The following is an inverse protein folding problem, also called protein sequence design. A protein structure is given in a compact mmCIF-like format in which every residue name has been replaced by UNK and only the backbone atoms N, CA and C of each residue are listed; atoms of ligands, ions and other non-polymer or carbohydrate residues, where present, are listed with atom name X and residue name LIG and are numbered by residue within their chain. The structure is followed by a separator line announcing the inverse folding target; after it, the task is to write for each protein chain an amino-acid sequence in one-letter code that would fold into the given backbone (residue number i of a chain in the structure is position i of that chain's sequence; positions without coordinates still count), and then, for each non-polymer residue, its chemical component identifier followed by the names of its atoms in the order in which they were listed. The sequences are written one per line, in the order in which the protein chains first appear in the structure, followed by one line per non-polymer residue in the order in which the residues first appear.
data_IF_105617200708
#
_entry.id   IF_105617200708
#
_cell.length_a   1.000
_cell.length_b   1.000
_cell.length_c   1.000
_cell.angle_alpha   90.00
_cell.angle_beta   90.00
_cell.angle_gamma   90.00
#
_symmetry.space_group_name_H-M   'P 1'
#
loop_
_entity.id
_entity.type
_entity.pdbx_description
1 polymer ?
#
# COMPACT_ATOMS: atom_id res chain seq x y z
N UNK A 1 -29.28 -53.63 39.05
CA UNK A 1 -30.57 -53.11 40.47
C UNK A 1 -29.97 -51.37 40.69
N UNK A 2 -30.84 -50.41 40.25
CA UNK A 2 -30.50 -49.38 40.79
C UNK A 2 -30.32 -48.39 39.49
N UNK A 3 -31.12 -47.51 39.04
CA UNK A 3 -31.13 -47.01 37.89
C UNK A 3 -30.84 -45.17 38.51
N UNK A 4 -30.07 -44.84 37.89
CA UNK A 4 -29.94 -43.68 38.01
C UNK A 4 -30.22 -42.43 37.00
N UNK A 5 -31.35 -42.11 36.98
CA UNK A 5 -32.39 -41.38 36.20
C UNK A 5 -31.69 -39.67 36.33
N UNK A 6 -30.82 -39.55 34.94
CA UNK A 6 -30.30 -37.64 34.74
C UNK A 6 -31.03 -37.08 33.98
N UNK A 7 -31.30 -36.04 34.74
CA UNK A 7 -32.13 -34.76 34.61
C UNK A 7 -31.94 -34.21 32.72
N UNK A 8 -33.08 -34.15 32.11
CA UNK A 8 -33.00 -33.54 30.42
C UNK A 8 -33.16 -31.75 30.87
N UNK A 9 -32.38 -30.73 30.61
CA UNK A 9 -32.31 -29.59 30.31
C UNK A 9 -32.71 -29.47 29.17
N UNK A 10 -34.19 -28.20 29.62
CA UNK A 10 -34.62 -28.08 28.12
C UNK A 10 -34.49 -26.57 27.63
N UNK A 11 -34.36 -26.47 26.58
CA UNK A 11 -33.84 -24.89 26.13
C UNK A 11 -33.94 -23.84 26.95
N UNK A 12 -33.41 -23.08 26.95
CA UNK A 12 -33.46 -21.40 27.73
C UNK A 12 -33.34 -20.47 26.25
N UNK A 13 -34.56 -20.03 27.14
CA UNK A 13 -35.15 -18.72 26.61
C UNK A 13 -34.61 -17.26 26.45
N UNK A 14 -34.27 -16.68 25.36
CA UNK A 14 -33.84 -15.34 25.34
C UNK A 14 -34.05 -14.36 26.77
N UNK A 15 -35.39 -14.96 27.57
CA UNK A 15 -36.05 -13.96 28.71
C UNK A 15 -35.33 -14.47 30.45
N UNK A 16 -34.57 -15.34 30.02
CA UNK A 16 -33.56 -15.84 30.96
C UNK A 16 -32.42 -15.43 31.25
N UNK A 17 -31.59 -15.33 29.79
CA UNK A 17 -30.52 -14.55 29.76
C UNK A 17 -30.26 -13.21 30.14
N UNK A 18 -31.05 -12.65 29.96
CA UNK A 18 -31.67 -10.80 30.44
C UNK A 18 -31.90 -11.12 31.93
N UNK A 19 -32.41 -11.82 33.00
CA UNK A 19 -32.73 -11.58 33.68
C UNK A 19 -31.07 -12.16 34.67
N UNK A 20 -30.37 -12.77 34.70
CA UNK A 20 -28.84 -12.95 35.08
C UNK A 20 -27.96 -11.94 35.36
N UNK A 21 -28.51 -10.90 34.59
CA UNK A 21 -26.84 -9.63 34.02
C UNK A 21 -27.07 -8.61 35.38
N UNK A 22 -27.73 -8.53 36.04
CA UNK A 22 -28.39 -7.29 36.94
C UNK A 22 -28.19 -7.51 38.23
N UNK A 23 -27.15 -8.39 38.83
CA UNK A 23 -26.95 -8.05 40.04
C UNK A 23 -25.21 -8.66 40.19
N UNK A 24 -24.47 -7.76 39.67
CA UNK A 24 -23.37 -7.72 40.30
C UNK A 24 -21.96 -6.26 39.27
N UNK A 25 -22.87 -5.26 40.41
CA UNK A 25 -21.86 -3.57 40.38
C UNK A 25 -22.02 -3.29 41.72
N UNK A 26 -21.46 -3.51 42.72
CA UNK A 26 -20.80 -2.05 43.11
C UNK A 26 -19.63 -2.51 44.29
N UNK A 27 -18.97 -1.38 44.09
CA UNK A 27 -17.53 -1.80 44.33
C UNK A 27 -16.00 -1.34 43.89
N UNK A 28 -15.44 -0.30 43.35
CA UNK A 28 -14.41 -0.34 42.67
C UNK A 28 -14.07 1.18 41.61
N UNK A 29 -13.91 2.44 41.96
CA UNK A 29 -12.90 3.10 41.37
C UNK A 29 -12.79 3.16 39.39
N UNK A 30 -12.81 4.30 39.33
CA UNK A 30 -12.45 5.22 38.17
C UNK A 30 -10.94 4.76 37.51
N UNK A 31 -11.41 4.31 36.15
CA UNK A 31 -10.83 4.71 35.13
C UNK A 31 -11.78 4.71 33.97
N UNK A 32 -11.27 5.96 33.55
CA UNK A 32 -12.19 6.25 32.48
C UNK A 32 -12.77 5.63 31.29
N UNK A 33 -13.86 6.12 30.96
CA UNK A 33 -14.01 4.61 30.61
C UNK A 33 -13.95 5.44 28.61
N UNK A 34 -12.95 4.86 28.08
CA UNK A 34 -12.60 5.01 26.57
C UNK A 34 -14.26 4.58 25.82
N UNK A 35 -14.76 5.11 25.22
CA UNK A 35 -16.01 4.19 24.75
C UNK A 35 -15.36 3.47 23.27
N UNK A 36 -15.05 2.36 23.83
CA UNK A 36 -14.57 1.02 23.49
C UNK A 36 -15.55 0.00 22.65
N UNK A 37 -17.06 0.93 22.49
CA UNK A 37 -18.21 -0.46 21.94
C UNK A 37 -19.10 0.76 20.44
N UNK A 38 -18.56 1.16 19.65
CA UNK A 38 -19.28 1.75 18.44
C UNK A 38 -19.14 1.04 17.06
N UNK A 39 -18.33 0.06 16.69
CA UNK A 39 -18.26 -0.74 15.90
C UNK A 39 -18.50 -1.90 16.05
N UNK A 40 -18.94 -2.67 16.69
CA UNK A 40 -19.23 -4.63 16.47
C UNK A 40 -20.02 -4.36 15.75
N UNK A 41 -19.66 -4.71 13.72
CA UNK A 41 -20.79 -5.27 12.93
C UNK A 41 -22.30 -4.15 13.21
N UNK A 42 -22.18 -2.54 12.88
CA UNK A 42 -23.37 -1.95 12.34
C UNK A 42 -22.77 -1.07 10.92
N UNK A 43 -23.96 -1.21 10.14
CA UNK A 43 -23.44 -0.11 8.70
C UNK A 43 -23.21 1.06 10.00
N UNK A 44 -22.31 2.25 9.51
CA UNK A 44 -22.71 3.80 10.02
C UNK A 44 -23.85 4.50 9.28
N UNK A 45 -24.39 4.90 10.35
CA UNK A 45 -25.70 5.83 9.79
C UNK A 45 -25.31 6.82 9.39
N UNK A 46 -25.81 7.55 8.24
CA UNK A 46 -25.57 7.98 7.55
C UNK A 46 -25.63 9.90 7.66
N UNK A 47 -25.78 9.97 9.16
CA UNK A 47 -24.80 11.09 9.65
C UNK A 47 -24.31 10.91 10.38
N UNK A 48 -23.19 9.93 10.43
CA UNK A 48 -22.52 9.52 11.40
C UNK A 48 -21.36 9.78 11.23
N UNK A 49 -20.21 10.91 12.24
CA UNK A 49 -19.05 11.88 11.73
C UNK A 49 -17.99 10.41 11.64
N UNK A 50 -17.56 10.34 10.69
CA UNK A 50 -16.30 9.53 10.65
C UNK A 50 -14.88 10.32 10.77
N UNK A 51 -14.22 9.55 11.73
CA UNK A 51 -13.02 9.83 12.45
C UNK A 51 -12.00 9.04 11.50
N UNK A 52 -11.17 10.05 11.11
CA UNK A 52 -10.06 9.57 10.48
C UNK A 52 -8.34 9.84 10.91
N UNK A 53 -7.37 8.89 11.21
CA UNK A 53 -6.45 8.50 11.45
C UNK A 53 -5.46 8.77 10.44
N UNK A 54 -4.16 9.64 10.11
CA UNK A 54 -3.14 9.89 9.24
C UNK A 54 -2.38 8.99 9.65
N UNK A 55 -1.52 7.87 9.06
CA UNK A 55 -0.43 7.21 9.87
C UNK A 55 0.77 7.26 8.52
N UNK A 56 1.51 8.33 9.01
CA UNK A 56 2.77 8.62 7.50
C UNK A 56 2.35 9.95 7.15
N UNK A 57 2.81 11.40 8.06
CA UNK A 57 2.42 12.60 7.63
C UNK A 57 3.37 12.94 6.07
N UNK A 58 3.70 12.50 5.36
CA UNK A 58 4.66 13.15 4.22
C UNK A 58 3.61 13.61 3.02
N UNK A 59 4.28 14.02 1.81
CA UNK A 59 3.53 14.84 0.64
C UNK A 59 2.27 13.79 0.49
N UNK A 60 2.24 12.45 0.44
CA UNK A 60 1.31 11.32 -0.26
C UNK A 60 0.62 11.36 0.95
N UNK A 61 1.00 11.28 1.99
CA UNK A 61 -0.25 11.31 3.39
C UNK A 61 -1.09 12.41 3.97
N UNK A 62 -0.48 13.67 3.71
CA UNK A 62 -0.98 15.18 3.10
C UNK A 62 -2.28 14.65 2.39
N UNK A 63 -1.77 14.32 0.75
CA UNK A 63 -3.06 14.03 -0.34
C UNK A 63 -3.89 12.91 -0.02
N UNK A 64 -3.74 12.62 0.97
CA UNK A 64 -4.52 11.46 0.72
C UNK A 64 -5.71 11.85 1.99
N UNK A 65 -4.97 12.32 2.80
CA UNK A 65 -5.86 12.93 3.94
C UNK A 65 -6.92 14.40 3.62
N UNK A 66 -6.19 15.13 2.71
CA UNK A 66 -7.11 15.96 1.98
C UNK A 66 -8.29 15.40 0.92
N UNK A 67 -7.99 14.36 -0.02
CA UNK A 67 -8.63 13.57 -0.57
C UNK A 67 -10.04 12.88 0.12
N UNK A 68 -9.25 12.61 1.33
CA UNK A 68 -10.63 11.86 2.37
C UNK A 68 -11.45 12.77 3.26
N UNK A 69 -10.80 13.78 3.20
CA UNK A 69 -11.44 15.16 4.20
C UNK A 69 -12.35 15.89 2.84
N UNK A 70 -12.90 16.03 1.49
CA UNK A 70 -12.95 16.02 0.49
C UNK A 70 -14.21 15.04 0.00
N UNK A 71 -14.24 13.71 0.98
CA UNK A 71 -15.01 12.99 0.46
C UNK A 71 -16.77 13.64 1.40
N UNK A 72 -17.69 12.79 0.13
CA UNK A 72 -18.98 13.48 0.84
C UNK A 72 -19.28 12.77 2.36
N UNK A 73 -20.47 13.81 2.97
CA UNK A 73 -20.59 13.11 4.31
C UNK A 73 -19.63 13.90 5.50
N UNK A 74 -20.18 13.49 6.56
CA UNK A 74 -19.44 14.16 7.48
C UNK A 74 -17.91 13.32 7.82
N UNK A 75 -17.09 13.87 8.00
CA UNK A 75 -15.57 13.42 8.12
C UNK A 75 -14.74 14.31 8.80
N UNK A 76 -14.09 13.83 9.98
CA UNK A 76 -12.73 14.86 10.93
C UNK A 76 -11.74 13.86 10.74
N UNK A 77 -10.61 14.37 10.79
CA UNK A 77 -9.19 13.66 11.03
C UNK A 77 -8.70 14.12 12.39
N UNK A 78 -9.00 13.22 13.51
CA UNK A 78 -8.65 13.39 14.34
C UNK A 78 -7.56 12.86 15.33
N UNK A 79 -6.71 12.04 14.85
CA UNK A 79 -5.46 12.03 14.85
C UNK A 79 -4.17 11.50 13.89
N UNK A 80 -2.48 12.03 14.03
CA UNK A 80 -1.73 11.84 13.27
C UNK A 80 -0.88 11.02 13.62
N UNK A 81 0.07 10.52 13.01
CA UNK A 81 0.75 9.45 13.32
C UNK A 81 2.11 10.03 12.43
N UNK A 82 3.66 10.35 12.72
CA UNK A 82 4.69 9.74 12.02
C UNK A 82 6.13 9.95 12.92
N UNK A 83 6.78 8.83 12.01
CA UNK A 83 8.28 8.52 13.32
C UNK A 83 8.55 10.11 13.16
N UNK A 84 8.78 11.07 12.53
CA UNK A 84 9.07 12.58 12.52
C UNK A 84 8.11 13.43 12.92
N UNK A 85 8.58 14.27 13.91
CA UNK A 85 7.43 15.31 14.34
C UNK A 85 7.65 16.34 13.50
N UNK A 86 8.51 17.03 12.42
CA UNK A 86 8.46 17.72 11.62
C UNK A 86 7.39 17.96 10.30
N UNK A 87 7.16 16.06 10.02
CA UNK A 87 6.22 15.97 9.27
C UNK A 87 5.08 15.91 9.68
N UNK A 88 4.39 15.30 10.95
CA UNK A 88 3.08 15.48 11.62
C UNK A 88 2.56 16.74 11.84
N UNK A 89 3.29 17.56 12.35
CA UNK A 89 3.04 19.16 12.15
C UNK A 89 2.89 19.61 11.24
N UNK A 90 3.84 19.49 10.22
CA UNK A 90 3.88 20.00 8.76
C UNK A 90 2.75 19.61 7.79
N UNK A 91 1.83 18.88 7.78
CA UNK A 91 1.13 18.16 7.53
C UNK A 91 -0.28 18.78 8.24
N UNK A 92 -0.45 18.44 9.66
CA UNK A 92 -1.17 19.34 9.95
C UNK A 92 -1.57 20.51 9.68
N UNK A 93 -0.42 21.35 9.80
CA UNK A 93 -0.65 23.04 9.17
C UNK A 93 -1.02 22.92 7.85
N UNK A 94 -1.18 22.19 7.21
CA UNK A 94 -0.96 22.47 5.57
C UNK A 94 -2.73 21.88 5.53
N UNK A 95 -3.48 20.79 5.96
CA UNK A 95 -4.54 20.76 5.97
C UNK A 95 -5.45 21.05 6.88
N UNK A 96 -5.31 22.09 8.04
CA UNK A 96 -5.84 22.81 8.40
C UNK A 96 -6.24 24.46 7.45
N UNK A 97 -5.11 24.69 7.12
CA UNK A 97 -5.55 25.62 6.03
C UNK A 97 -6.66 25.07 4.59
N UNK A 98 -6.47 24.16 4.59
CA UNK A 98 -7.67 23.59 3.26
C UNK A 98 -9.03 23.41 3.95
N UNK A 99 -9.60 22.18 5.34
CA UNK A 99 -10.07 21.89 6.00
C UNK A 99 -10.62 21.88 7.45
N UNK A 100 -9.94 23.50 7.82
CA UNK A 100 -9.98 24.02 9.21
C UNK A 100 -11.07 23.31 10.14
N UNK A 101 -12.20 23.43 9.79
CA UNK A 101 -13.22 22.76 10.12
C UNK A 101 -13.49 20.78 10.80
N UNK A 102 -12.39 20.42 9.73
CA UNK A 102 -12.34 18.62 9.91
C UNK A 102 -11.69 18.40 10.38
N UNK A 103 -10.79 19.22 10.78
CA UNK A 103 -9.21 19.00 11.36
C UNK A 103 -9.21 19.19 13.18
N UNK A 104 -9.56 17.89 13.72
CA UNK A 104 -9.84 18.22 15.29
C UNK A 104 -8.94 17.11 15.98
N UNK A 105 -7.47 17.55 15.19
CA UNK A 105 -6.35 16.89 16.42
C UNK A 105 -6.06 17.67 17.40
N UNK A 106 -6.18 17.22 18.29
CA UNK A 106 -6.11 17.61 20.16
C UNK A 106 -4.15 17.30 20.01
N UNK A 107 -3.79 18.14 20.87
CA UNK A 107 -2.57 17.97 21.63
C UNK A 107 -1.63 16.49 21.43
N UNK A 108 -2.72 15.78 22.03
CA UNK A 108 -2.14 14.65 22.80
C UNK A 108 -2.52 13.58 21.31
N UNK A 109 -3.01 13.97 20.63
CA UNK A 109 -3.52 12.95 19.59
C UNK A 109 -2.60 12.86 18.19
N UNK A 110 -1.50 13.94 18.42
CA UNK A 110 -0.34 13.23 17.55
C UNK A 110 1.03 12.53 18.58
N UNK A 111 1.18 11.63 17.47
CA UNK A 111 1.95 10.57 17.95
C UNK A 111 2.99 10.30 17.11
N UNK A 112 4.24 10.70 17.83
CA UNK A 112 5.70 10.88 17.22
C UNK A 112 5.96 9.32 17.55
N UNK A 113 7.08 8.58 16.70
CA UNK A 113 8.16 7.71 16.87
C UNK A 113 7.51 6.40 16.24
N UNK A 114 7.86 5.36 16.16
CA UNK A 114 7.78 4.14 15.26
C UNK A 114 6.87 3.11 15.96
N UNK A 115 6.35 3.78 17.02
CA UNK A 115 4.38 2.99 17.69
C UNK A 115 3.75 3.78 17.67
N UNK A 116 3.85 4.66 17.18
CA UNK A 116 2.79 6.06 16.94
C UNK A 116 1.66 5.95 16.46
N UNK A 117 1.69 4.93 15.45
CA UNK A 117 0.62 4.44 14.81
C UNK A 117 -0.26 3.68 15.48
N UNK A 118 -0.12 2.84 16.60
CA UNK A 118 -0.73 1.45 17.44
C UNK A 118 -2.16 2.77 17.98
N UNK A 119 -1.64 4.11 18.45
CA UNK A 119 -2.16 4.86 19.22
C UNK A 119 -3.08 5.19 18.51
N UNK A 120 -2.74 6.32 17.23
CA UNK A 120 -3.57 6.58 16.31
C UNK A 120 -4.70 5.81 16.00
N UNK A 121 -4.09 4.62 15.31
CA UNK A 121 -5.17 3.73 14.87
C UNK A 121 -6.29 3.29 15.90
N UNK A 122 -6.05 3.47 16.81
CA UNK A 122 -6.99 3.48 17.98
C UNK A 122 -8.26 4.06 18.23
N UNK A 123 -7.97 5.34 18.07
CA UNK A 123 -9.36 6.94 17.64
C UNK A 123 -10.00 6.93 17.00
N UNK A 124 -9.43 6.36 15.62
CA UNK A 124 -10.40 6.38 14.44
C UNK A 124 -11.09 5.49 14.04
N UNK A 125 -11.98 5.32 12.95
CA UNK A 125 -12.77 4.88 12.04
C UNK A 125 -12.20 3.92 11.00
N UNK A 126 -11.56 4.89 10.30
CA UNK A 126 -10.99 4.98 9.11
C UNK A 126 -9.28 5.19 9.47
N UNK A 127 -8.54 4.59 8.64
CA UNK A 127 -7.03 4.66 8.62
C UNK A 127 -6.76 4.73 7.60
N UNK A 128 -5.60 6.08 7.18
CA UNK A 128 -5.12 6.39 5.87
C UNK A 128 -3.20 6.16 6.09
N UNK A 129 -3.68 5.01 5.63
CA UNK A 129 -1.77 4.33 5.49
C UNK A 129 -0.82 5.19 4.65
N UNK A 130 0.09 5.80 4.88
CA UNK A 130 1.05 6.47 3.82
C UNK A 130 2.29 6.80 4.36
N UNK A 131 2.58 5.81 5.58
CA UNK A 131 4.38 5.71 5.92
C UNK A 131 5.07 4.81 4.44
N UNK A 132 6.15 5.29 4.21
CA UNK A 132 7.04 4.09 3.61
C UNK A 132 6.56 2.88 3.54
N UNK A 133 6.91 2.13 2.12
CA UNK A 133 6.29 0.85 1.70
C UNK A 133 6.55 -0.47 3.05
N UNK A 134 7.85 0.06 3.36
CA UNK A 134 8.23 -1.32 4.27
C UNK A 134 7.10 -1.60 5.28
N UNK A 135 6.42 -0.48 6.04
CA UNK A 135 5.94 -0.35 7.52
C UNK A 135 4.69 -0.67 6.96
N UNK A 136 3.94 -0.94 5.80
CA UNK A 136 2.62 -1.50 5.43
C UNK A 136 1.79 -2.30 5.82
N UNK A 137 2.90 -3.37 5.75
CA UNK A 137 2.29 -5.15 6.46
C UNK A 137 2.15 -4.74 8.18
N UNK A 138 2.57 -4.34 8.73
CA UNK A 138 2.36 -4.48 10.40
C UNK A 138 1.63 -3.17 10.82
N UNK A 139 1.09 -2.07 10.06
CA UNK A 139 0.58 -0.92 10.27
C UNK A 139 -1.27 -1.66 9.63
N UNK A 140 -0.97 -2.87 8.56
CA UNK A 140 -1.91 -2.88 8.16
C UNK A 140 -2.93 -4.04 8.94
N UNK A 141 -1.90 -5.12 9.62
CA UNK A 141 -2.62 -6.31 10.18
C UNK A 141 -3.44 -5.15 11.86
N UNK A 142 -2.26 -4.27 12.58
CA UNK A 142 -2.89 -3.48 13.33
C UNK A 142 -3.90 -2.97 13.29
N UNK A 143 -4.08 -2.39 12.35
CA UNK A 143 -5.30 -1.63 12.23
C UNK A 143 -6.59 -2.70 11.84
N UNK A 144 -6.43 -3.36 11.02
CA UNK A 144 -7.32 -4.86 11.03
C UNK A 144 -7.61 -5.57 12.19
N UNK A 145 -6.70 -5.88 13.01
CA UNK A 145 -6.63 -5.98 14.65
C UNK A 145 -7.82 -5.76 15.28
N UNK A 146 -7.59 -4.07 14.94
CA UNK A 146 -8.40 -2.80 16.01
C UNK A 146 -9.62 -2.83 15.44
N UNK A 147 -10.03 -3.80 14.53
CA UNK A 147 -11.36 -3.49 13.20
C UNK A 147 -11.29 -2.42 12.62
N UNK A 148 -10.59 -1.39 12.46
CA UNK A 148 -10.30 -0.51 11.16
C UNK A 148 -10.78 -0.76 9.36
N UNK A 149 -11.56 0.29 8.89
CA UNK A 149 -11.46 0.41 8.05
C UNK A 149 -10.42 1.16 7.53
N UNK A 150 -9.48 0.86 5.86
CA UNK A 150 -8.77 1.32 5.93
C UNK A 150 -8.29 1.90 4.71
N UNK A 151 -7.39 2.72 4.17
CA UNK A 151 -6.68 3.28 2.88
C UNK A 151 -5.55 2.98 3.11
N UNK A 152 -4.70 2.51 2.29
CA UNK A 152 -3.20 2.21 2.13
C UNK A 152 -2.95 2.62 1.12
N UNK A 153 -1.87 2.94 1.12
CA UNK A 153 -0.55 3.39 -0.08
C UNK A 153 0.27 2.08 -0.72
N UNK A 154 -0.14 2.29 -2.02
CA UNK A 154 0.89 1.32 -2.92
C UNK A 154 2.49 1.64 -2.56
N UNK A 155 3.11 1.03 -2.85
CA UNK A 155 3.40 -0.80 -2.98
C UNK A 155 2.84 -1.36 -0.97
N UNK A 156 2.49 -2.27 -1.13
CA UNK A 156 1.80 -2.57 0.03
C UNK A 156 2.58 -3.10 0.86
N UNK A 157 3.98 -3.90 0.30
CA UNK A 157 4.93 -4.32 1.14
C UNK A 157 6.25 -3.82 0.21
N UNK A 158 7.71 -4.56 0.68
CA UNK A 158 8.78 -4.31 -0.05
C UNK A 158 9.32 -6.04 -0.13
N UNK A 159 8.84 -6.99 0.56
CA UNK A 159 9.33 -7.96 0.03
C UNK A 159 8.30 -9.50 0.23
N UNK A 160 8.14 -10.91 0.11
CA UNK A 160 7.27 -11.69 0.04
C UNK A 160 6.90 -11.71 1.58
N UNK A 161 7.85 -12.04 2.45
CA UNK A 161 7.18 -11.75 3.99
C UNK A 161 6.33 -11.07 4.34
N UNK A 162 6.40 -9.67 3.69
CA UNK A 162 5.68 -8.43 3.91
C UNK A 162 3.80 -8.94 3.20
N UNK A 163 4.48 -8.89 1.94
CA UNK A 163 2.84 -9.58 1.18
C UNK A 163 2.01 -10.61 1.35
N UNK A 164 2.94 -11.45 2.64
CA UNK A 164 2.13 -12.75 2.79
C UNK A 164 1.24 -12.25 4.09
N UNK A 165 2.08 -11.54 4.86
CA UNK A 165 1.14 -10.78 6.20
C UNK A 165 0.25 -9.76 5.29
N UNK A 166 -0.06 -9.01 4.45
CA UNK A 166 -1.13 -8.31 3.82
C UNK A 166 -2.43 -9.21 3.65
N UNK A 167 -1.85 -10.19 2.73
CA UNK A 167 -2.71 -11.26 2.21
C UNK A 167 -3.61 -11.97 3.04
N UNK A 168 -2.90 -12.57 4.43
CA UNK A 168 -3.62 -13.02 5.52
C UNK A 168 -4.67 -11.89 6.27
N UNK A 169 -4.07 -10.88 6.56
CA UNK A 169 -4.76 -9.66 7.06
C UNK A 169 -5.78 -8.84 5.99
N UNK A 170 -5.65 -9.21 4.29
CA UNK A 170 -7.29 -9.11 3.83
C UNK A 170 -8.02 -10.03 3.75
N UNK A 171 -7.81 -11.23 3.97
CA UNK A 171 -8.90 -12.46 4.48
C UNK A 171 -9.13 -12.24 6.06
N UNK A 172 -8.67 -11.35 6.82
CA UNK A 172 -9.72 -11.39 8.16
C UNK A 172 -10.48 -9.90 7.95
N UNK A 173 -9.77 -9.19 7.10
CA UNK A 173 -10.21 -7.60 6.71
C UNK A 173 -11.83 -7.93 5.86
N UNK A 174 -12.29 -9.41 5.18
CA UNK A 174 -13.15 -9.81 4.61
C UNK A 174 -14.02 -10.58 5.59
N UNK A 175 -13.98 -10.91 6.54
CA UNK A 175 -14.31 -11.72 7.41
C UNK A 175 -14.98 -10.89 8.64
N UNK A 176 -14.32 -9.76 8.55
CA UNK A 176 -14.61 -8.60 9.45
C UNK A 176 -15.53 -7.70 8.97
N UNK A 177 -16.00 -8.08 7.80
CA UNK A 177 -16.83 -6.94 6.82
C UNK A 177 -15.83 -5.65 6.45
N UNK A 178 -14.67 -5.53 6.48
CA UNK A 178 -13.76 -4.02 6.70
C UNK A 178 -13.57 -3.52 5.27
N UNK A 179 -13.82 -2.67 4.94
CA UNK A 179 -13.47 -1.90 3.78
C UNK A 179 -12.05 -1.56 3.51
N UNK A 180 -11.23 -2.01 2.54
CA UNK A 180 -9.60 -1.48 2.20
C UNK A 180 -9.99 -0.97 1.26
N UNK A 181 -9.51 0.06 0.64
CA UNK A 181 -9.23 0.56 -0.18
C UNK A 181 -6.89 0.81 -0.47
N UNK A 182 -6.53 0.50 -1.75
CA UNK A 182 -5.28 0.48 -2.20
C UNK A 182 -5.02 2.15 -3.34
N UNK A 183 -3.97 2.37 -2.78
CA UNK A 183 -3.97 3.66 -3.81
C UNK A 183 -3.18 3.29 -4.86
N UNK A 184 -4.05 2.53 -5.86
CA UNK A 184 -3.69 2.11 -7.49
C UNK A 184 -4.74 2.64 -8.14
N UNK A 185 -5.32 3.96 -8.06
CA UNK A 185 -5.74 5.41 -8.71
C UNK A 185 -5.96 5.21 -10.03
N UNK A 186 -5.46 4.23 -11.01
CA UNK A 186 -5.73 4.02 -12.41
C UNK A 186 -6.72 3.23 -12.56
N UNK A 187 -7.17 2.31 -11.10
CA UNK A 187 -8.49 1.61 -10.93
C UNK A 187 -9.81 1.95 -10.66
N UNK A 188 -9.50 3.50 -10.25
CA UNK A 188 -11.25 4.68 -10.21
C UNK A 188 -10.68 5.47 -11.17
N UNK A 189 -9.80 5.39 -12.53
CA UNK A 189 -9.75 6.14 -13.33
C UNK A 189 -10.75 5.52 -14.84
N UNK A 190 -12.11 6.34 -15.27
CA UNK A 190 -12.86 6.05 -15.84
C UNK A 190 -12.25 5.80 -17.53
N UNK A 191 -11.43 6.66 -18.13
CA UNK A 191 -11.08 5.83 -18.96
C UNK A 191 -10.26 4.40 -19.31
N UNK A 192 -9.44 4.54 -18.28
CA UNK A 192 -9.04 2.82 -17.77
C UNK A 192 -9.68 1.68 -17.83
N UNK A 193 -11.04 1.88 -16.74
CA UNK A 193 -12.05 1.47 -16.83
C UNK A 193 -12.28 1.07 -18.06
N UNK A 194 -12.61 1.60 -18.82
CA UNK A 194 -13.50 1.37 -20.21
C UNK A 194 -12.50 1.12 -21.10
N UNK A 195 -11.93 1.62 -20.96
CA UNK A 195 -10.42 0.84 -21.67
C UNK A 195 -10.22 -1.13 -21.53
N UNK A 196 -10.26 -1.08 -20.31
CA UNK A 196 -9.71 -2.43 -20.05
C UNK A 196 -10.77 -3.63 -20.33
N UNK A 197 -11.79 -3.12 -19.50
CA UNK A 197 -13.71 -3.88 -20.25
C UNK A 197 -13.49 -3.76 -21.50
N UNK A 198 -13.09 -2.98 -22.57
CA UNK A 198 -13.27 -3.50 -23.62
C UNK A 198 -12.15 -4.45 -24.22
N UNK A 199 -11.05 -4.30 -23.68
CA UNK A 199 -10.06 -5.75 -24.09
C UNK A 199 -10.84 -6.83 -23.69
N UNK A 200 -11.37 -6.98 -22.26
CA UNK A 200 -11.84 -7.80 -21.89
C UNK A 200 -13.18 -8.36 -22.71
N UNK A 201 -13.93 -7.64 -23.14
CA UNK A 201 -15.04 -7.69 -23.93
C UNK A 201 -14.54 -8.08 -25.55
N UNK A 202 -13.12 -8.61 -25.69
CA UNK A 202 -12.59 -8.72 -26.92
C UNK A 202 -12.30 -8.03 -28.34
N UNK A 203 -12.58 -6.97 -27.83
CA UNK A 203 -11.81 -5.45 -28.71
C UNK A 203 -10.67 -5.77 -29.22
N UNK A 204 -9.60 -6.52 -28.63
CA UNK A 204 -8.23 -6.76 -29.47
C UNK A 204 -8.21 -8.42 -29.94
N UNK A 205 -8.93 -9.03 -29.50
CA UNK A 205 -8.99 -10.42 -29.51
C UNK A 205 -7.98 -10.85 -28.28
N UNK A 206 -7.60 -11.64 -28.07
CA UNK A 206 -6.69 -12.67 -26.75
C UNK A 206 -5.31 -11.77 -27.11
N UNK A 207 -4.92 -11.63 -26.17
CA UNK A 207 -3.66 -10.15 -25.62
C UNK A 207 -2.45 -11.42 -25.81
N UNK A 208 -1.67 -10.94 -26.49
CA UNK A 208 -0.15 -11.93 -26.86
C UNK A 208 0.50 -11.76 -25.93
N UNK A 209 1.16 -10.19 -26.02
CA UNK A 209 2.16 -9.32 -25.60
C UNK A 209 1.53 -8.04 -25.01
N UNK A 210 2.33 -7.60 -23.98
CA UNK A 210 2.60 -6.30 -23.44
C UNK A 210 3.85 -5.30 -23.27
N UNK A 211 3.85 -4.43 -23.51
CA UNK A 211 5.02 -3.28 -23.36
C UNK A 211 4.84 -2.38 -21.89
N UNK A 212 5.15 -2.32 -21.08
CA UNK A 212 4.98 -1.46 -19.67
C UNK A 212 6.07 -0.93 -19.53
N UNK A 213 6.18 0.74 -19.93
CA UNK A 213 7.25 1.72 -19.16
C UNK A 213 7.10 2.29 -17.95
N UNK A 214 8.17 2.43 -17.05
CA UNK A 214 8.20 3.70 -16.39
C UNK A 214 9.86 4.12 -16.57
N UNK A 215 9.77 4.86 -17.49
CA UNK A 215 11.38 5.59 -18.12
C UNK A 215 11.04 7.20 -17.24
N UNK A 216 11.88 7.15 -16.41
CA UNK A 216 11.90 9.17 -16.73
C UNK A 216 13.01 9.22 -15.26
N UNK A 217 13.10 9.99 -14.76
CA UNK A 217 14.12 10.93 -14.43
C UNK A 217 14.24 10.41 -12.66
N UNK A 218 15.76 10.97 -12.68
CA UNK A 218 16.38 10.80 -11.19
C UNK A 218 15.27 11.27 -10.05
N UNK A 219 14.29 10.57 -9.03
CA UNK A 219 13.68 11.43 -8.25
C UNK A 219 14.43 12.40 -7.49
N UNK A 220 13.83 13.13 -6.15
CA UNK A 220 14.42 13.58 -5.72
C UNK A 220 15.84 12.25 -4.41
N UNK A 221 16.76 13.61 -3.73
CA UNK A 221 17.44 12.55 -3.00
C UNK A 221 17.41 14.23 -1.51
N UNK A 222 17.95 12.98 -0.37
CA UNK A 222 18.38 13.72 0.92
C UNK A 222 19.45 13.56 1.32
N UNK A 223 20.91 14.39 0.86
CA UNK A 223 22.13 14.83 0.92
C UNK A 223 22.37 14.03 2.38
N UNK A 224 23.68 13.58 2.77
CA UNK A 224 23.66 13.01 4.28
C UNK A 224 23.70 14.29 5.15
N UNK A 225 24.66 15.47 4.46
CA UNK A 225 25.46 16.59 4.68
C UNK A 225 24.09 17.71 4.52
N UNK A 226 22.97 18.04 4.20
CA UNK A 226 21.81 18.82 4.10
C UNK A 226 20.94 18.23 5.64
N UNK A 227 20.79 16.46 5.72
CA UNK A 227 20.27 16.12 7.19
C UNK A 227 20.75 16.72 8.46
N UNK A 228 21.99 16.48 8.11
CA UNK A 228 23.46 17.10 9.28
C UNK A 228 22.65 18.28 9.83
N UNK A 229 23.19 19.42 8.76
CA UNK A 229 22.95 20.69 8.96
C UNK A 229 21.60 21.24 9.28
N UNK A 230 20.98 20.24 8.88
CA UNK A 230 18.64 20.90 9.36
C UNK A 230 18.74 20.12 10.60
N UNK A 231 19.46 19.42 11.40
CA UNK A 231 19.43 18.28 12.89
C UNK A 231 20.54 19.15 13.97
N UNK A 232 20.98 20.11 13.18
CA UNK A 232 22.44 20.17 14.24
C UNK A 232 23.45 19.65 14.30
N UNK A 233 23.51 17.95 14.22
CA UNK A 233 23.87 17.07 14.80
C UNK A 233 23.97 15.44 13.26
N UNK A 234 25.23 14.71 13.80
CA UNK A 234 25.02 14.19 12.60
C UNK A 234 23.34 12.87 13.32
N UNK A 235 22.91 12.65 11.94
CA UNK A 235 21.34 11.44 12.10
C UNK A 235 22.55 10.18 12.26
N UNK A 236 21.38 9.15 12.88
CA UNK A 236 21.73 7.95 13.22
C UNK A 236 21.81 6.85 11.55
N UNK A 237 22.51 6.16 11.46
CA UNK A 237 22.29 5.00 10.34
C UNK A 237 20.81 4.87 9.83
N UNK A 238 19.79 4.61 10.92
CA UNK A 238 18.28 4.28 11.14
C UNK A 238 17.35 5.94 10.38
N UNK A 239 17.83 6.95 11.35
CA UNK A 239 17.07 8.10 10.76
C UNK A 239 17.73 9.08 9.43
N UNK A 240 18.99 8.43 9.25
CA UNK A 240 19.47 9.02 7.61
C UNK A 240 18.46 8.16 6.56
N UNK A 241 18.29 6.69 6.43
CA UNK A 241 17.81 6.18 6.08
C UNK A 241 16.51 6.36 5.88
N UNK A 242 15.47 6.04 7.12
CA UNK A 242 14.31 6.59 6.85
C UNK A 242 13.83 8.09 6.30
N UNK A 243 14.93 9.38 6.53
CA UNK A 243 14.43 10.79 5.80
C UNK A 243 14.74 10.44 4.28
N UNK A 244 16.07 9.88 4.15
CA UNK A 244 15.94 8.98 2.54
C UNK A 244 15.37 7.75 1.61
N UNK A 245 14.08 7.56 2.31
CA UNK A 245 13.52 6.28 2.02
C UNK A 245 13.66 5.57 0.58
N UNK A 246 13.12 6.59 -0.22
CA UNK A 246 13.13 5.97 -1.15
C UNK A 246 14.19 5.22 -1.93
N UNK A 247 16.13 5.29 -1.13
CA UNK A 247 16.71 5.08 -1.72
C UNK A 247 17.37 3.53 -1.41
N UNK A 248 16.33 3.05 0.07
CA UNK A 248 16.78 1.49 0.47
C UNK A 248 15.81 0.56 0.33
N UNK A 249 16.14 -0.32 0.23
CA UNK A 249 14.80 -1.50 -0.47
C UNK A 249 14.28 -1.89 0.68
N UNK A 250 14.19 -1.66 1.70
CA UNK A 250 13.79 -1.96 2.79
C UNK A 250 12.50 -1.14 3.08
N UNK A 251 12.67 0.00 2.78
CA UNK A 251 11.71 1.29 3.02
C UNK A 251 11.00 1.29 1.59
N UNK A 252 11.26 1.18 0.27
CA UNK A 252 11.03 1.08 -0.78
C UNK A 252 10.43 0.27 -1.82
N UNK A 253 11.41 -0.94 -1.55
CA UNK A 253 11.55 -2.41 -2.47
C UNK A 253 11.83 -1.78 -3.72
N UNK A 254 12.68 -0.88 -3.66
CA UNK A 254 13.48 -0.37 -5.00
C UNK A 254 12.35 0.33 -6.15
N UNK A 255 12.76 1.41 -7.23
CA UNK A 255 11.59 1.90 -7.46
C UNK A 255 10.31 1.01 -8.94
N UNK A 256 11.21 -0.27 -9.31
CA UNK A 256 10.25 -1.01 -9.48
C UNK A 256 9.27 -1.31 -8.83
N UNK A 257 9.47 -1.65 -7.60
CA UNK A 257 8.42 -2.02 -6.80
C UNK A 257 7.47 -0.58 -6.33
N UNK A 258 8.38 0.64 -6.04
CA UNK A 258 7.50 2.12 -5.57
C UNK A 258 6.83 2.45 -6.79
N UNK A 259 7.30 2.48 -7.97
CA UNK A 259 6.34 3.50 -9.06
C UNK A 259 5.85 2.24 -10.35
N UNK A 260 6.71 1.54 -10.51
CA UNK A 260 6.33 0.66 -12.13
C UNK A 260 5.62 -0.08 -11.66
N UNK A 261 5.15 -0.47 -10.15
CA UNK A 261 3.91 -0.88 -9.98
C UNK A 261 2.76 -0.55 -10.83
N UNK A 262 2.83 0.48 -11.04
CA UNK A 262 1.16 1.31 -11.45
C UNK A 262 0.72 0.62 -12.34
N UNK A 263 2.05 0.75 -13.84
CA UNK A 263 2.16 -0.16 -14.88
C UNK A 263 2.10 -1.69 -15.19
N UNK A 264 2.44 -2.38 -13.80
CA UNK A 264 2.26 -3.64 -13.80
C UNK A 264 0.82 -4.28 -13.01
N UNK A 265 0.40 -3.80 -12.11
CA UNK A 265 -0.89 -3.34 -12.03
C UNK A 265 -2.57 -3.19 -12.92
N UNK A 266 -1.68 -2.93 -13.94
CA UNK A 266 -2.60 -2.46 -15.58
C UNK A 266 -2.38 -3.62 -15.99
N UNK A 267 -1.22 -4.00 -16.17
CA UNK A 267 -0.98 -5.28 -16.78
C UNK A 267 -1.85 -6.66 -16.59
N UNK A 268 -1.12 -6.66 -15.00
CA UNK A 268 -2.26 -7.65 -14.33
C UNK A 268 -3.81 -7.59 -14.67
N UNK A 269 -4.42 -6.50 -14.79
CA UNK A 269 -5.28 -6.41 -15.03
C UNK A 269 -6.06 -6.44 -15.92
N UNK A 270 -5.33 -6.17 -17.27
CA UNK A 270 -5.99 -6.05 -18.64
C UNK A 270 -5.36 -7.86 -19.01
N UNK A 271 -4.45 -8.38 -18.20
CA UNK A 271 -4.35 -10.56 -18.58
C UNK A 271 -5.30 -10.73 -17.45
N UNK A 272 -6.14 -10.23 -16.42
CA UNK A 272 -7.04 -10.69 -15.75
C UNK A 272 -6.04 -11.95 -14.97
N UNK A 273 -5.30 -11.03 -14.43
CA UNK A 273 -4.28 -12.43 -13.66
C UNK A 273 -2.67 -12.10 -13.75
N UNK A 274 -2.14 -12.77 -12.78
CA UNK A 274 -0.40 -12.93 -12.61
C UNK A 274 0.37 -13.35 -13.12
N UNK A 275 1.70 -12.78 -13.70
CA UNK A 275 3.28 -13.27 -13.84
C UNK A 275 2.91 -14.88 -13.46
N UNK A 276 3.27 -16.15 -13.97
CA UNK A 276 3.80 -17.26 -13.50
C UNK A 276 4.99 -17.75 -12.86
N UNK A 277 5.96 -16.46 -13.77
CA UNK A 277 7.57 -16.59 -13.40
C UNK A 277 7.93 -15.26 -14.39
N UNK A 278 9.21 -14.61 -14.04
CA UNK A 278 9.95 -13.56 -14.58
C UNK A 278 11.30 -13.90 -14.77
N UNK A 279 12.02 -13.26 -15.47
CA UNK A 279 13.50 -13.39 -15.69
C UNK A 279 13.53 -11.56 -15.83
N UNK A 280 15.00 -11.12 -16.07
CA UNK A 280 15.45 -9.87 -16.32
C UNK A 280 16.68 -9.43 -15.95
N UNK A 281 16.90 -8.13 -16.72
CA UNK A 281 18.17 -7.67 -15.92
C UNK A 281 18.09 -6.38 -15.47
N UNK A 282 19.06 -5.84 -15.14
CA UNK A 282 19.25 -4.00 -14.04
C UNK A 282 20.36 -4.06 -13.45
N UNK A 283 20.51 -2.60 -13.21
CA UNK A 283 21.93 -2.30 -12.61
C UNK A 283 21.65 -1.15 -11.77
N UNK A 284 22.87 -0.55 -11.66
CA UNK A 284 23.00 0.71 -11.34
C UNK A 284 24.23 1.53 -12.08
N UNK A 285 24.31 2.28 -12.89
CA UNK A 285 25.19 3.06 -13.96
C UNK A 285 25.43 4.12 -13.00
N UNK A 286 23.88 5.37 -12.41
CA UNK A 286 24.15 6.78 -12.25
C UNK A 286 24.08 7.43 -10.72
N UNK A 287 23.24 6.31 -10.33
CA UNK A 287 23.84 6.27 -8.45
C UNK A 287 24.45 6.09 -7.87
N UNK A 288 25.78 6.93 -7.91
CA UNK A 288 27.44 6.59 -7.91
C UNK A 288 27.78 7.58 -6.22
N UNK A 289 27.85 7.02 -5.42
CA UNK A 289 28.14 8.28 -3.57
C UNK A 289 27.27 7.56 -2.98
N UNK A 290 27.75 8.38 -1.50
CA UNK A 290 26.81 7.94 -0.23
C UNK A 290 25.75 8.45 -0.07
N UNK A 291 25.05 9.54 -1.15
CA UNK A 291 23.42 9.61 -0.32
C UNK A 291 22.41 8.61 -1.57
N UNK A 292 23.14 8.21 -2.07
CA UNK A 292 22.21 6.94 -2.77
C UNK A 292 22.61 5.50 -1.79
N UNK A 293 21.78 5.05 -1.61
CA UNK A 293 21.37 3.97 -1.19
C UNK A 293 21.96 2.42 -1.78
N UNK A 294 20.81 1.50 -2.12
CA UNK A 294 21.32 -0.11 -2.71
C UNK A 294 20.77 -0.07 -3.87
N UNK A 295 19.62 0.68 -4.24
CA UNK A 295 18.45 0.29 -4.97
C UNK A 295 19.37 0.65 -6.59
N UNK A 296 18.74 -0.21 -7.56
CA UNK A 296 19.41 0.15 -9.00
C UNK A 296 18.41 0.88 -9.57
N UNK A 297 19.30 1.78 -10.36
CA UNK A 297 18.42 2.33 -11.26
C UNK A 297 17.80 2.53 -13.02
N UNK A 298 17.67 1.32 -13.00
CA UNK A 298 17.07 0.51 -14.16
C UNK A 298 17.24 -0.89 -14.08
N UNK A 299 16.00 -1.41 -14.54
CA UNK A 299 15.17 -3.11 -14.47
C UNK A 299 14.58 -2.72 -16.28
N UNK A 300 14.63 -4.47 -16.50
CA UNK A 300 14.07 -4.64 -17.59
C UNK A 300 13.65 -6.29 -16.87
N UNK A 301 12.51 -6.27 -17.81
CA UNK A 301 12.08 -7.65 -16.90
C UNK A 301 10.76 -8.00 -17.93
N UNK A 302 11.32 -9.58 -18.08
CA UNK A 302 9.90 -10.15 -18.63
C UNK A 302 9.06 -11.28 -18.21
N UNK A 303 7.90 -10.83 -17.97
CA UNK A 303 6.93 -11.47 -17.12
C UNK A 303 5.95 -12.49 -18.17
N UNK A 304 6.34 -13.95 -17.64
CA UNK A 304 5.35 -14.81 -18.31
C UNK A 304 4.07 -14.96 -17.88
N UNK A 305 2.77 -14.76 -18.39
CA UNK A 305 1.49 -15.62 -17.63
C UNK A 305 0.87 -16.96 -18.16
N UNK A 306 0.01 -17.76 -17.67
CA UNK A 306 -0.25 -19.03 -17.92
C UNK A 306 -0.26 -19.31 -19.04
N UNK A 307 -0.91 -18.52 -19.79
CA UNK A 307 -1.81 -18.37 -21.48
C UNK A 307 -0.44 -18.27 -22.38
N UNK A 308 0.83 -18.21 -21.59
CA UNK A 308 1.72 -18.11 -22.34
C UNK A 308 2.28 -17.04 -23.15
N UNK A 309 1.90 -15.63 -22.67
CA UNK A 309 1.67 -14.59 -23.40
C UNK A 309 3.14 -13.86 -22.51
N UNK A 310 3.42 -12.56 -22.77
CA UNK A 310 4.47 -12.07 -22.56
C UNK A 310 4.40 -10.31 -22.09
N UNK A 311 4.85 -10.10 -21.15
CA UNK A 311 4.82 -8.74 -20.34
C UNK A 311 5.98 -8.20 -20.59
N UNK A 312 6.41 -7.28 -21.10
CA UNK A 312 7.94 -6.57 -21.21
C UNK A 312 7.72 -5.58 -20.77
N UNK A 313 8.80 -5.17 -19.35
CA UNK A 313 8.35 -4.17 -18.48
C UNK A 313 10.29 -3.48 -18.74
N UNK A 314 9.62 -2.10 -18.87
CA UNK A 314 10.74 -1.41 -18.69
C UNK A 314 10.91 -0.24 -17.26
N UNK A 315 11.32 -0.02 -16.78
CA UNK A 315 11.76 1.19 -15.68
C UNK A 315 13.18 1.62 -15.38
N UNK A 316 13.10 3.11 -15.43
CA UNK A 316 14.87 3.73 -15.38
C UNK A 316 14.51 5.25 -14.73
N UNK A 317 15.65 5.15 -13.81
CA UNK A 317 15.72 6.46 -13.30
C UNK A 317 16.94 7.42 -13.80
N UNK A 318 16.89 7.63 -15.34
CA UNK A 318 18.40 8.08 -15.86
C UNK A 318 17.89 9.70 -16.15
N UNK A 319 18.33 10.62 -15.72
CA UNK A 319 18.59 11.88 -16.76
C UNK A 319 18.92 11.78 -18.00
N UNK A 320 18.17 12.68 -19.06
CA UNK A 320 18.99 12.85 -20.41
C UNK A 320 18.57 11.47 -21.50
N UNK A 321 17.42 10.70 -20.76
CA UNK A 321 17.13 9.70 -21.76
C UNK A 321 15.86 9.38 -21.69
N UNK A 322 15.51 9.11 -22.84
CA UNK A 322 14.18 8.85 -23.41
C UNK A 322 13.02 8.86 -22.35
N UNK A 323 12.11 9.39 -22.29
CA UNK A 323 10.88 9.00 -20.83
C UNK A 323 9.73 8.86 -21.48
N UNK A 324 9.25 8.00 -21.08
CA UNK A 324 7.67 7.46 -21.04
C UNK A 324 7.36 6.73 -20.36
N UNK A 325 5.95 6.65 -19.84
CA UNK A 325 5.28 6.42 -18.83
C UNK A 325 3.89 5.91 -18.94
N UNK A 326 3.89 4.66 -19.46
CA UNK A 326 2.21 3.42 -20.71
C UNK A 326 2.37 2.45 -20.55
N UNK A 327 1.51 2.02 -20.75
CA UNK A 327 1.22 0.71 -21.45
C UNK A 327 0.70 0.41 -22.41
N UNK A 328 1.11 -0.71 -23.45
CA UNK A 328 0.55 -1.20 -24.42
C UNK A 328 0.02 -2.42 -24.79
N UNK A 329 -0.76 -3.24 -25.24
CA UNK A 329 -1.55 -4.13 -25.53
C UNK A 329 -0.99 -4.17 -27.03
N UNK A 330 -1.25 -5.60 -27.59
CA UNK A 330 -0.97 -6.54 -28.84
C UNK A 330 -1.50 -8.07 -28.69
N UNK A 331 -2.90 -7.69 -29.42
CA UNK A 331 -3.85 -9.09 -29.26
C UNK A 331 -4.04 -9.11 -30.90
N UNK A 332 -4.73 -10.29 -31.12
CA UNK A 332 -5.27 -11.53 -32.19
C UNK A 332 -5.71 -10.23 -33.09
N UNK A 333 -6.50 -9.66 -32.96
CA UNK A 333 -7.77 -8.68 -33.41
C UNK A 333 -6.91 -6.85 -33.30
N UNK A 334 -6.43 -6.78 -32.98
CA UNK A 334 -5.68 -5.60 -32.65
C UNK A 334 -4.80 -4.90 -31.63
N UNK A 335 -4.43 -3.52 -31.73
CA UNK A 335 -3.38 -3.19 -30.42
C UNK A 335 -4.04 -2.20 -29.65
N UNK A 336 -3.81 -2.28 -29.00
CA UNK A 336 -4.28 -0.88 -27.89
C UNK A 336 -3.30 -0.43 -27.31
N UNK A 337 -3.25 0.98 -27.49
CA UNK A 337 -2.78 2.13 -26.38
C UNK A 337 -3.37 2.27 -25.19
N UNK A 338 -3.04 1.32 -23.87
CA UNK A 338 -3.71 1.53 -22.84
C UNK A 338 -4.01 2.76 -21.75
N UNK A 339 -2.72 3.25 -21.89
CA UNK A 339 -2.54 4.78 -21.30
C UNK A 339 -2.80 5.98 -21.94
N UNK A 340 -3.14 5.78 -23.35
CA UNK A 340 -4.10 6.79 -24.26
C UNK A 340 -5.26 6.48 -25.00
N UNK A 341 -5.59 5.45 -24.22
CA UNK A 341 -7.51 4.73 -23.86
C UNK A 341 -7.65 4.79 -25.46
N UNK A 342 -6.81 4.24 -26.35
CA UNK A 342 -7.50 3.87 -27.71
C UNK A 342 -7.01 2.53 -28.35
N UNK A 343 -8.17 2.01 -28.38
CA UNK A 343 -8.16 0.88 -29.55
C UNK A 343 -7.44 1.11 -31.17
N UNK A 344 -6.62 -0.17 -31.71
CA UNK A 344 -6.91 -0.02 -33.31
C UNK A 344 -6.77 -1.22 -33.60
N UNK A 345 -7.27 -1.38 -34.69
CA UNK A 345 -7.98 -2.91 -35.70
C UNK A 345 -9.23 -3.33 -35.62
N UNK A 346 -9.96 -3.87 -35.79
CA UNK A 346 -10.98 -4.38 -36.29
C UNK A 346 -12.43 -4.11 -35.35
N UNK A 347 -12.22 -3.52 -33.94
CA UNK A 347 -13.34 -2.66 -33.12
C UNK A 347 -12.12 -1.40 -32.38
N UNK A 348 -11.96 -0.58 -33.77
CA UNK A 348 -11.22 0.89 -33.33
C UNK A 348 -11.77 1.81 -32.46
N UNK A 349 -11.80 2.52 -31.10
CA UNK A 349 -12.36 3.06 -30.59
C UNK A 349 -11.04 3.62 -29.76
N UNK A 350 -11.44 5.03 -29.44
CA UNK A 350 -11.18 6.15 -28.35
C UNK A 350 -11.57 6.54 -27.02
N UNK A 351 -11.55 6.81 -25.83
CA UNK A 351 -11.81 7.11 -25.15
C UNK A 351 -12.12 9.09 -25.30
N UNK A 352 -13.11 10.07 -24.97
CA UNK A 352 -13.07 11.51 -25.50
C UNK A 352 -13.71 12.05 -24.57
N UNK A 353 -14.29 11.45 -23.32
CA UNK A 353 -15.02 12.11 -22.03
C UNK A 353 -13.85 12.45 -21.08
N UNK A 354 -14.15 13.89 -20.42
CA UNK A 354 -13.46 14.20 -19.34
C UNK A 354 -13.61 13.16 -18.08
N UNK A 355 -12.26 13.29 -17.55
CA UNK A 355 -12.38 11.89 -16.23
C UNK A 355 -12.76 12.94 -15.18
N UNK A 356 -12.50 12.76 -14.03
CA UNK A 356 -12.64 12.92 -12.57
C UNK A 356 -11.45 12.27 -12.39
N UNK A 357 -10.82 12.75 -11.24
CA UNK A 357 -9.41 13.00 -10.43
C UNK A 357 -9.74 12.01 -10.05
N UNK A 358 -8.59 10.42 -10.31
CA UNK A 358 -8.99 9.26 -9.65
C UNK A 358 -8.19 9.09 -8.33
N UNK A 359 -7.12 10.04 -8.01
CA UNK A 359 -6.92 10.04 -6.37
C UNK A 359 -7.70 10.68 -5.73
N UNK A 360 -9.12 11.20 -6.03
CA UNK A 360 -10.01 12.20 -5.55
C UNK A 360 -11.57 10.01 -5.47
N UNK A 361 -11.50 10.37 -6.66
CA UNK A 361 -12.04 8.95 -6.97
C UNK A 361 -11.82 7.41 -6.10
N UNK A 362 -10.55 7.13 -5.74
CA UNK A 362 -10.34 6.47 -5.07
C UNK A 362 -11.04 6.72 -3.40
N UNK A 363 -10.78 7.50 -2.98
CA UNK A 363 -11.45 8.05 -1.63
C UNK A 363 -12.93 7.75 -1.81
N UNK A 364 -13.58 8.64 -2.77
CA UNK A 364 -14.95 8.54 -2.95
C UNK A 364 -15.41 7.17 -2.67
N UNK A 365 -14.82 6.45 -3.96
CA UNK A 365 -15.37 4.82 -3.64
C UNK A 365 -15.38 4.12 -2.64
N UNK A 366 -14.46 4.31 -1.71
CA UNK A 366 -14.19 3.70 -0.65
C UNK A 366 -15.25 4.12 0.85
N UNK A 367 -15.35 5.56 0.78
CA UNK A 367 -16.18 5.94 1.90
C UNK A 367 -17.35 5.68 1.91
N UNK A 368 -17.83 5.96 -0.19
CA UNK A 368 -19.13 5.34 -0.33
C UNK A 368 -19.64 3.76 0.50
N UNK A 369 -18.05 3.41 -0.08
CA UNK A 369 -18.83 1.66 0.46
C UNK A 369 -18.90 1.51 1.63
N UNK A 370 -18.11 1.88 2.65
CA UNK A 370 -17.93 2.52 4.32
C UNK A 370 -19.52 3.07 4.72
N UNK A 371 -20.18 4.06 4.29
CA UNK A 371 -21.51 4.30 4.42
C UNK A 371 -22.37 3.58 3.67
N UNK A 372 -22.47 2.95 2.71
CA UNK A 372 -23.43 2.02 2.25
C UNK A 372 -23.09 0.83 2.23
N UNK A 373 -22.22 -0.28 3.83
CA UNK A 373 -21.49 -1.20 3.62
C UNK A 373 -21.55 -1.92 2.12
N UNK A 374 -21.45 -1.61 1.26
CA UNK A 374 -20.70 -2.21 -0.32
C UNK A 374 -19.84 -2.69 0.33
N UNK A 375 -19.72 -4.00 -0.29
CA UNK A 375 -18.69 -5.17 -0.37
C UNK A 375 -17.18 -4.20 -1.06
N UNK A 376 -15.68 -4.10 -0.48
CA UNK A 376 -14.98 -3.43 -1.12
C UNK A 376 -13.59 -3.68 -0.52
N UNK A 377 -13.02 -4.43 -0.83
CA UNK A 377 -11.60 -4.75 -0.11
C UNK A 377 -10.47 -5.03 -1.46
N UNK A 378 -9.77 -4.25 -1.71
CA UNK A 378 -8.87 -4.17 -2.86
C UNK A 378 -7.27 -5.02 -2.30
N UNK A 379 -7.33 -5.23 -1.22
CA UNK A 379 -5.92 -5.47 -0.63
C UNK A 379 -5.36 -6.64 -0.56
N UNK A 380 -5.98 -7.86 -1.05
CA UNK A 380 -5.21 -8.50 -2.10
C UNK A 380 -4.82 -8.78 -3.22
N UNK A 381 -5.85 -7.83 -4.32
CA UNK A 381 -5.28 -7.08 -5.67
C UNK A 381 -3.95 -6.28 -5.41
N UNK A 382 -3.96 -5.32 -4.37
CA UNK A 382 -2.70 -4.70 -4.08
C UNK A 382 -1.67 -5.47 -3.59
N UNK A 383 -1.83 -6.66 -3.24
CA UNK A 383 -0.54 -7.28 -2.83
C UNK A 383 -0.32 -8.25 -3.36
N UNK A 384 -0.93 -8.67 -4.80
CA UNK A 384 -0.39 -9.51 -5.36
C UNK A 384 0.56 -8.33 -6.99
N UNK A 385 -0.50 -7.64 -6.71
CA UNK A 385 0.24 -6.39 -8.10
C UNK A 385 1.88 -6.25 -7.41
N UNK A 386 1.72 -6.16 -5.98
CA UNK A 386 2.89 -5.86 -5.57
C UNK A 386 3.74 -6.71 -5.74
N UNK A 387 3.62 -7.71 -5.59
CA UNK A 387 4.49 -9.33 -5.57
C UNK A 387 4.62 -9.48 -6.77
N UNK A 388 3.90 -9.10 -7.78
CA UNK A 388 4.54 -8.56 -9.46
C UNK A 388 5.60 -7.78 -9.43
N UNK A 389 5.45 -7.05 -8.77
CA UNK A 389 7.18 -5.84 -8.96
C UNK A 389 8.19 -6.24 -7.86
N UNK A 390 8.32 -7.15 -7.42
CA UNK A 390 9.23 -7.88 -6.09
C UNK A 390 9.65 -8.86 -6.92
N UNK A 391 8.40 -9.56 -7.52
CA UNK A 391 9.40 -10.66 -8.47
C UNK A 391 10.37 -10.37 -9.77
N UNK A 392 9.86 -9.23 -10.16
CA UNK A 392 10.50 -8.36 -10.92
C UNK A 392 11.93 -7.77 -10.44
N UNK A 393 11.95 -7.16 -9.16
CA UNK A 393 13.27 -6.95 -8.80
C UNK A 393 14.30 -7.97 -8.28
N UNK A 394 13.47 -9.11 -7.81
CA UNK A 394 13.83 -10.68 -7.74
C UNK A 394 15.04 -11.21 -8.19
N UNK A 395 14.15 -11.24 -9.68
CA UNK A 395 14.83 -11.48 -11.25
C UNK A 395 15.76 -10.88 -11.59
N UNK A 396 15.97 -9.53 -11.09
CA UNK A 396 16.87 -8.38 -11.74
C UNK A 396 17.83 -8.55 -10.73
N UNK A 397 17.92 -8.04 -9.57
CA UNK A 397 18.35 -8.82 -8.44
C UNK A 397 19.88 -9.83 -8.36
N UNK A 398 19.03 -11.35 -8.70
CA UNK A 398 19.71 -12.69 -9.00
C UNK A 398 20.23 -12.60 -10.05
N UNK A 399 19.82 -12.01 -11.17
CA UNK A 399 19.96 -12.41 -12.51
C UNK A 399 19.18 -13.81 -12.90
N UNK A 400 18.14 -14.28 -12.54
CA UNK A 400 17.63 -15.84 -12.89
C UNK A 400 16.12 -15.72 -13.03
N UNK A 401 16.06 -17.08 -13.57
CA UNK A 401 14.01 -17.32 -14.28
C UNK A 401 13.88 -17.27 -12.35
N UNK A 402 13.07 -16.73 -12.08
CA UNK A 402 12.43 -16.86 -11.28
C UNK A 402 10.74 -17.73 -11.27
N UNK A 403 10.10 -18.39 -10.54
CA UNK A 403 8.50 -18.87 -10.48
C UNK A 403 8.02 -18.27 -9.48
N UNK A 404 6.55 -17.66 -9.44
CA UNK A 404 5.75 -17.27 -8.76
C UNK A 404 5.87 -17.37 -7.31
N UNK A 405 5.35 -18.55 -7.12
CA UNK A 405 5.35 -19.18 -6.41
C UNK A 405 6.63 -19.44 -5.08
N UNK A 406 7.75 -20.08 -5.81
CA UNK A 406 9.06 -20.16 -5.38
C UNK A 406 9.32 -18.61 -4.56
N UNK A 407 8.99 -17.19 -5.39
CA UNK A 407 9.48 -16.05 -4.73
C UNK A 407 8.61 -15.28 -3.90
N UNK A 408 7.03 -16.06 -3.83
CA UNK A 408 6.17 -14.95 -3.34
C UNK A 408 6.71 -16.27 -1.52
N UNK A 409 6.70 -17.48 -1.85
CA UNK A 409 7.31 -17.96 -0.58
C UNK A 409 8.52 -18.15 -0.07
N UNK A 410 9.43 -16.79 -0.42
CA UNK A 410 10.68 -16.68 -0.10
C UNK A 410 11.19 -16.65 1.37
N UNK A 411 11.86 -16.94 1.88
CA UNK A 411 12.32 -16.82 3.33
C UNK A 411 13.06 -15.28 3.49
N UNK A 412 13.90 -15.07 2.20
CA UNK A 412 15.14 -13.34 2.27
C UNK A 412 13.71 -12.71 2.74
N UNK A 413 14.15 -12.15 3.92
CA UNK A 413 13.21 -10.83 4.82
C UNK A 413 14.43 -9.51 4.47
N UNK A 414 13.94 -8.42 4.24
CA UNK A 414 14.78 -6.98 4.10
C UNK A 414 14.49 -5.99 5.34
N UNK A 415 13.31 -5.89 5.84
CA UNK A 415 13.08 -5.48 7.27
C UNK A 415 14.20 -5.74 8.12
N UNK A 416 14.40 -4.69 9.12
CA UNK A 416 15.04 -4.71 10.16
C UNK A 416 14.58 -5.41 11.40
N UNK A 417 15.57 -5.97 12.36
CA UNK A 417 14.77 -6.73 13.63
C UNK A 417 14.51 -6.01 14.72
N UNK A 418 14.36 -4.79 14.72
CA UNK A 418 13.56 -3.84 16.09
C UNK A 418 13.65 -2.47 14.58
N UNK A 419 12.52 -1.52 15.19
CA UNK A 419 12.59 -0.31 15.07
C UNK A 419 12.50 0.65 16.49
N UNK A 420 14.14 0.96 16.24
CA UNK A 420 14.48 2.35 16.91
C UNK A 420 15.68 3.05 16.45
N UNK A 421 15.80 4.41 17.22
CA UNK A 421 16.92 5.62 16.11
C UNK A 421 17.89 4.67 16.33
N UNK A 422 18.40 4.06 16.89
CA UNK A 422 20.22 3.26 17.42
C UNK A 422 19.69 1.75 16.58
N UNK A 423 19.08 1.83 17.08
CA UNK A 423 18.96 0.15 15.86
C UNK A 423 19.86 -0.48 14.70
N UNK A 424 20.09 -1.58 14.42
CA UNK A 424 20.74 -1.84 12.97
C UNK A 424 19.95 -1.47 11.87
N UNK A 425 20.01 -1.16 10.93
CA UNK A 425 18.99 -1.08 9.21
C UNK A 425 19.95 -2.20 8.94
N UNK A 426 19.36 -2.81 7.81
CA UNK A 426 19.32 -3.88 7.06
C UNK A 426 20.80 -3.82 5.83
N UNK A 427 20.85 -2.71 5.81
CA UNK A 427 22.06 -2.28 4.67
C UNK A 427 22.91 -1.30 5.75
N UNK A 428 24.40 -1.22 5.55
CA UNK A 428 25.25 -0.75 5.89
C UNK A 428 26.14 -0.30 4.65
N UNK A 429 26.71 1.49 5.26
CA UNK A 429 27.62 1.55 3.93
C UNK A 429 28.68 0.80 4.38
N UNK A 430 30.14 0.93 3.17
CA UNK A 430 31.14 0.71 3.74
C UNK A 430 32.24 1.29 3.56
N UNK A 431 32.96 1.32 4.16
CA UNK A 431 34.42 2.40 4.79
C UNK A 431 34.09 3.75 3.44
N UNK A 432 33.97 3.65 2.51
CA UNK A 432 33.65 4.52 1.42
C UNK A 432 32.58 5.38 1.57
N UNK A 433 31.54 4.92 2.29
CA UNK A 433 30.15 5.51 2.33
C UNK A 433 29.60 5.08 1.78
N UNK A 434 29.63 3.91 0.54
CA UNK A 434 28.78 2.99 -0.50
C UNK A 434 27.79 2.36 -0.14
N UNK A 435 26.63 2.00 -0.37
CA UNK A 435 25.97 1.11 -0.14
C UNK A 435 26.03 0.01 -1.17
N UNK A 436 26.37 -1.43 -0.32
CA UNK A 436 26.72 -2.77 -1.15
C UNK A 436 24.85 -2.41 -2.11
N UNK A 437 25.46 -3.47 -3.09
CA UNK A 437 24.09 -3.15 -4.14
C UNK A 437 23.87 -4.45 -4.20
N UNK A 438 22.85 -5.06 -4.97
CA UNK A 438 22.79 -6.98 -5.47
C UNK A 438 23.72 -6.56 -6.81
N UNK A 439 24.64 -7.75 -7.12
CA UNK A 439 25.09 -8.08 -7.63
C UNK A 439 24.28 -9.68 -8.69
N UNK A 440 23.94 -9.42 -9.86
CA UNK A 440 23.62 -10.59 -10.62
C UNK A 440 23.62 -11.55 -10.48
N UNK A 441 23.84 -12.93 -10.92
CA UNK A 441 24.73 -14.34 -10.66
C UNK A 441 25.17 -14.80 -8.99
N UNK A 442 25.31 -13.60 -7.78
CA UNK A 442 25.40 -13.65 -6.67
C UNK A 442 24.50 -13.52 -5.62
N UNK A 443 23.71 -12.30 -5.83
CA UNK A 443 22.33 -11.92 -4.68
C UNK A 443 21.55 -13.02 -4.86
N UNK A 444 21.33 -13.82 -2.99
CA UNK A 444 20.32 -14.69 -2.94
C UNK A 444 18.88 -13.67 -2.64
N UNK A 445 18.13 -14.20 -3.40
CA UNK A 445 16.39 -13.32 -3.76
C UNK A 445 15.65 -14.65 -2.75
N UNK A 446 15.83 -15.96 -2.88
CA UNK A 446 15.04 -17.17 -2.31
C UNK A 446 16.07 -18.32 -1.78
#
# INVERSE_FOLDING_TARGET
MSDIIRPTQGPVTRRHFLKRSSSAVAGGALLGALPIERFAHGAVSPGDTLRIALVGCGGRGSGAADQALSTSGDVKLVAVADAFKDRAEGALRNLKKQHDAKVDVKDDAKFIGFDGYKQAIATADVVILATPPGFRPIHFEEAIRQGKHVFMEKPVATDAAGVRKVLAAAEEAKKKNLKVGVGLQRRHQAPYIETVKRIHDGAIGNVTSMRIYWNGTTPWVRPRAEIEKQLGRKPTEMEYQMRNWYYFVWLCGDHIVEQHIHNMDVANWVKNGYPVRAHGMGGCEVRKGPDYGEIFDHHAVEFEYADGSRVFSQCRHINGCWSNVSEYAVGTKGTCDVSGYTIRGENAWRWREQSKNPYQQEHDDLFDAIRNDKPFNEAERGAKSTMTAILGRMATYSGKVLEWDAALNSPVEVMPKEFAWDAETPVKPGEDGIYPRAIPGKTRVI
#
